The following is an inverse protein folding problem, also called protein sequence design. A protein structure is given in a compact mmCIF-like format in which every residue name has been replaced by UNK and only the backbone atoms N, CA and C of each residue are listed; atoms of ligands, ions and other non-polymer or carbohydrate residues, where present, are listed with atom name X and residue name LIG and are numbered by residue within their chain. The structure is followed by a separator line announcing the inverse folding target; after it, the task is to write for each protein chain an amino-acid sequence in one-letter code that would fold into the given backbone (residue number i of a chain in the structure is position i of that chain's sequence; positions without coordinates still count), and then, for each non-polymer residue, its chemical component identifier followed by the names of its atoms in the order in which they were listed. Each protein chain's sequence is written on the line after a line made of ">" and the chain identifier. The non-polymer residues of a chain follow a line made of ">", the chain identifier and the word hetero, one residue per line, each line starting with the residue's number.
data_IF_085793417740
#
_entry.id   IF_085793417740
#
_cell.length_a   1.000
_cell.length_b   1.000
_cell.length_c   1.000
_cell.angle_alpha   90.00
_cell.angle_beta   90.00
_cell.angle_gamma   90.00
#
_symmetry.space_group_name_H-M   'P 1'
#
loop_
_entity.id
_entity.type
_entity.pdbx_description
1 polymer ?
#
# COMPACT_ATOMS: atom_id res chain seq x y z
N UNK A 1 -22.68 3.69 -26.39
CA UNK A 1 -21.42 3.71 -25.78
C UNK A 1 -22.02 2.24 -24.42
N UNK A 2 -22.03 1.45 -24.37
CA UNK A 2 -22.42 -0.33 -23.08
C UNK A 2 -21.29 0.45 -22.25
N UNK A 3 -21.96 0.51 -20.59
CA UNK A 3 -20.93 0.59 -19.79
C UNK A 3 -20.33 -1.05 -19.79
N UNK A 4 -19.06 -0.60 -19.88
CA UNK A 4 -18.50 -2.05 -19.97
C UNK A 4 -18.01 -2.17 -18.48
N UNK A 5 -17.97 -3.65 -18.14
CA UNK A 5 -17.67 -4.14 -17.00
C UNK A 5 -16.42 -3.74 -16.24
N UNK A 6 -15.76 -3.35 -15.16
CA UNK A 6 -15.30 -2.91 -14.62
C UNK A 6 -14.56 -3.85 -13.79
N UNK A 7 -13.41 -4.06 -13.63
CA UNK A 7 -12.44 -4.85 -12.56
C UNK A 7 -11.76 -4.29 -11.35
N UNK A 8 -12.09 -4.45 -10.09
CA UNK A 8 -11.04 -3.39 -9.16
C UNK A 8 -9.97 -4.32 -9.34
N UNK A 9 -8.85 -4.17 -9.79
CA UNK A 9 -6.94 -4.46 -9.84
C UNK A 9 -6.48 -3.91 -8.63
N UNK A 10 -5.23 -4.40 -8.31
CA UNK A 10 -4.41 -3.66 -7.22
C UNK A 10 -3.08 -3.10 -8.37
N UNK A 11 -2.41 -1.75 -8.14
CA UNK A 11 -1.72 -1.71 -8.87
C UNK A 11 -0.44 -2.33 -8.58
N UNK A 12 0.81 -2.90 -9.00
CA UNK A 12 1.60 -3.34 -8.63
C UNK A 12 3.20 -2.58 -8.09
N UNK A 13 3.18 -1.29 -9.32
CA UNK A 13 4.13 -0.24 -8.52
C UNK A 13 3.59 0.81 -7.17
N UNK A 14 2.54 0.89 -7.22
CA UNK A 14 1.70 1.70 -5.98
C UNK A 14 1.01 1.36 -4.71
N UNK A 15 0.50 0.35 -4.93
CA UNK A 15 -0.18 -0.51 -4.12
C UNK A 15 -1.74 0.28 -4.09
N UNK A 16 -1.59 1.07 -5.29
CA UNK A 16 -2.94 1.63 -5.15
C UNK A 16 -4.43 0.66 -5.85
N UNK A 17 -5.57 0.35 -5.34
CA UNK A 17 -6.62 0.03 -5.83
C UNK A 17 -7.01 0.87 -6.76
N UNK A 18 -7.34 -0.18 -7.90
CA UNK A 18 -7.85 1.04 -9.36
C UNK A 18 -9.08 0.24 -10.45
N UNK A 19 -9.86 0.05 -10.85
CA UNK A 19 -10.76 -0.09 -11.55
C UNK A 19 -9.98 -0.14 -13.08
N UNK A 20 -9.67 -1.61 -13.65
CA UNK A 20 -9.16 -1.23 -14.49
C UNK A 20 -10.56 -2.17 -15.76
N UNK A 21 -10.21 -2.13 -17.31
CA UNK A 21 -10.94 -2.74 -18.23
C UNK A 21 -10.80 -4.19 -18.27
N UNK A 22 -9.79 -4.15 -17.65
CA UNK A 22 -9.55 -6.06 -17.99
C UNK A 22 -9.13 -6.27 -16.68
N UNK A 23 -9.12 -7.54 -16.31
CA UNK A 23 -8.49 -8.34 -14.82
C UNK A 23 -7.34 -8.22 -14.88
N UNK A 24 -6.29 -8.30 -15.93
CA UNK A 24 -4.71 -8.23 -15.95
C UNK A 24 -3.99 -6.90 -16.33
N UNK A 25 -4.85 -5.68 -15.85
CA UNK A 25 -4.14 -4.57 -15.78
C UNK A 25 -3.46 -4.80 -14.17
N UNK A 26 -1.74 -4.79 -14.90
CA UNK A 26 -1.05 -4.54 -13.56
C UNK A 26 -0.72 -3.23 -13.01
N UNK A 27 -0.94 -2.07 -13.76
CA UNK A 27 -1.02 -0.94 -13.19
C UNK A 27 -1.95 0.12 -13.34
N UNK A 28 -2.11 1.10 -12.61
CA UNK A 28 -2.99 2.30 -12.48
C UNK A 28 -2.50 3.23 -13.39
N UNK A 29 -3.48 4.05 -13.76
CA UNK A 29 -3.09 5.05 -14.75
C UNK A 29 -1.99 6.12 -14.58
N UNK A 30 -2.11 6.37 -13.51
CA UNK A 30 -0.39 7.36 -12.85
C UNK A 30 0.53 6.42 -13.03
N UNK A 31 0.50 5.18 -12.38
CA UNK A 31 1.73 4.41 -12.55
C UNK A 31 2.00 4.11 -14.07
N UNK A 32 1.43 3.29 -14.95
CA UNK A 32 1.48 3.46 -16.74
C UNK A 32 1.74 4.51 -17.12
N UNK A 33 1.03 5.97 -16.62
CA UNK A 33 1.99 7.33 -17.39
C UNK A 33 3.07 7.68 -16.56
N UNK A 34 3.77 7.15 -15.47
CA UNK A 34 5.11 7.08 -14.93
C UNK A 34 5.69 6.72 -15.75
N UNK A 35 5.68 5.29 -15.71
CA UNK A 35 6.74 4.04 -16.23
C UNK A 35 6.63 3.63 -17.54
N UNK A 36 5.77 4.31 -18.25
CA UNK A 36 5.49 4.20 -19.91
C UNK A 36 4.87 2.88 -20.11
N UNK A 37 4.28 2.04 -19.28
CA UNK A 37 3.95 0.83 -19.69
C UNK A 37 2.39 0.95 -20.46
N UNK A 38 2.20 0.74 -21.71
CA UNK A 38 1.61 1.02 -22.40
C UNK A 38 0.41 -0.28 -21.81
N UNK A 39 -0.64 0.61 -21.38
CA UNK A 39 -2.13 0.08 -21.19
C UNK A 39 -2.39 -0.21 -23.11
N UNK A 40 -2.58 -1.62 -23.03
CA UNK A 40 -3.47 -1.54 -24.44
C UNK A 40 -4.77 -1.12 -24.42
N UNK A 41 -5.46 0.00 -24.67
CA UNK A 41 -6.97 -0.06 -24.94
C UNK A 41 -7.24 -1.61 -25.76
N UNK A 42 -8.30 -2.11 -25.58
CA UNK A 42 -9.15 -2.95 -26.79
C UNK A 42 -9.23 -2.50 -27.92
N UNK A 43 -8.33 -2.76 -28.69
CA UNK A 43 -9.05 -2.54 -30.14
C UNK A 43 -10.21 -3.45 -30.30
N UNK A 44 -11.53 -3.05 -29.68
CA UNK A 44 -12.44 -3.41 -30.51
C UNK A 44 -12.53 -3.53 -32.39
N UNK A 45 -12.02 -4.58 -32.62
CA UNK A 45 -11.95 -4.47 -34.48
C UNK A 45 -10.87 -4.57 -34.97
N UNK A 46 -9.95 -5.63 -34.72
CA UNK A 46 -9.60 -6.20 -35.66
C UNK A 46 -8.67 -7.78 -35.26
N UNK A 47 -8.69 -8.30 -36.01
CA UNK A 47 -8.55 -10.11 -35.79
C UNK A 47 -9.22 -11.11 -35.63
N UNK A 48 -10.41 -11.34 -36.47
CA UNK A 48 -11.29 -12.39 -36.98
C UNK A 48 -11.38 -12.87 -38.20
N UNK A 49 -10.03 -12.41 -38.98
CA UNK A 49 -10.13 -12.64 -40.53
C UNK A 49 -8.69 -13.97 -40.59
N UNK A 50 -8.28 -14.11 -39.94
CA UNK A 50 -7.25 -15.37 -40.62
C UNK A 50 -6.99 -16.26 -39.35
N UNK A 51 -8.03 -17.32 -39.16
CA UNK A 51 -7.69 -18.85 -39.17
C UNK A 51 -8.88 -19.81 -39.45
N UNK A 52 -8.23 -20.61 -40.10
CA UNK A 52 -9.32 -21.20 -41.73
C UNK A 52 -9.70 -22.43 -40.67
N UNK A 53 -9.29 -22.71 -39.12
CA UNK A 53 -9.72 -23.91 -38.09
C UNK A 53 -11.09 -23.72 -37.67
N UNK A 54 -11.68 -22.55 -37.51
CA UNK A 54 -12.94 -22.07 -36.61
C UNK A 54 -14.42 -22.12 -37.79
N UNK A 55 -13.84 -22.49 -38.78
CA UNK A 55 -15.36 -22.46 -40.14
C UNK A 55 -15.92 -23.80 -39.61
N UNK A 56 -15.99 -25.11 -38.46
CA UNK A 56 -16.26 -26.75 -38.84
C UNK A 56 -17.53 -26.74 -37.53
N UNK A 57 -17.34 -26.02 -36.43
CA UNK A 57 -18.27 -26.13 -35.66
C UNK A 57 -19.93 -25.31 -35.27
N UNK A 58 -19.73 -24.52 -36.29
CA UNK A 58 -21.13 -24.00 -36.19
C UNK A 58 -22.07 -23.95 -37.15
N UNK A 59 -22.16 -25.10 -37.49
CA UNK A 59 -23.35 -26.53 -38.59
C UNK A 59 -23.61 -27.30 -38.16
N UNK A 60 -24.56 -26.90 -36.84
CA UNK A 60 -25.38 -28.12 -36.51
C UNK A 60 -26.93 -27.32 -36.17
N UNK A 61 -27.63 -26.81 -36.76
CA UNK A 61 -29.00 -27.31 -36.76
C UNK A 61 -29.87 -26.67 -35.49
N UNK A 62 -31.39 -26.56 -35.47
CA UNK A 62 -32.08 -25.52 -35.55
C UNK A 62 -32.60 -24.89 -34.37
N UNK A 63 -33.47 -23.49 -34.74
CA UNK A 63 -34.29 -23.48 -33.34
C UNK A 63 -35.45 -24.18 -33.01
N UNK A 64 -36.44 -24.46 -32.42
CA UNK A 64 -37.87 -23.92 -32.72
C UNK A 64 -38.51 -22.31 -31.67
N UNK A 65 -39.45 -21.77 -32.51
CA UNK A 65 -40.15 -20.80 -31.91
C UNK A 65 -41.16 -21.01 -30.99
N UNK A 66 -41.82 -19.87 -30.19
CA UNK A 66 -42.83 -20.05 -29.35
C UNK A 66 -42.85 -20.39 -28.06
N UNK A 67 -43.88 -19.74 -27.11
CA UNK A 67 -44.87 -20.36 -26.10
C UNK A 67 -44.66 -19.50 -25.11
N UNK A 68 -45.99 -18.55 -25.35
CA UNK A 68 -46.26 -17.74 -23.64
C UNK A 68 -47.23 -18.59 -23.19
N UNK A 69 -47.21 -18.44 -21.49
CA UNK A 69 -48.30 -18.73 -20.70
C UNK A 69 -47.56 -19.20 -19.11
N UNK A 70 -47.53 -18.23 -18.29
CA UNK A 70 -49.08 -17.77 -17.33
C UNK A 70 -49.45 -18.84 -16.05
N UNK A 71 -49.01 -18.48 -14.74
CA UNK A 71 -49.72 -18.89 -13.45
C UNK A 71 -48.36 -20.27 -12.72
N UNK A 72 -47.87 -20.16 -11.52
CA UNK A 72 -48.83 -19.30 -10.31
C UNK A 72 -47.82 -19.49 -9.48
N UNK A 73 -48.09 -18.96 -8.07
CA UNK A 73 -47.93 -19.03 -6.73
C UNK A 73 -47.22 -20.46 -5.82
N UNK A 74 -46.24 -20.21 -5.19
CA UNK A 74 -46.49 -20.23 -3.80
C UNK A 74 -46.13 -19.47 -2.64
N UNK A 75 -46.35 -18.70 -1.56
CA UNK A 75 -45.20 -18.70 -0.50
C UNK A 75 -45.18 -19.59 0.49
N UNK A 76 -44.75 -19.45 1.73
CA UNK A 76 -44.71 -18.19 2.91
C UNK A 76 -43.21 -17.96 3.30
N UNK A 77 -43.21 -16.43 4.06
CA UNK A 77 -43.07 -15.30 5.12
C UNK A 77 -42.31 -16.18 6.43
N UNK A 78 -42.11 -15.50 6.79
CA UNK A 78 -41.20 -14.83 8.53
C UNK A 78 -40.68 -13.19 8.26
N UNK A 79 -41.67 -12.42 8.13
CA UNK A 79 -41.84 -11.72 9.40
C UNK A 79 -40.70 -10.40 10.03
N UNK A 80 -40.70 -8.97 10.30
CA UNK A 80 -40.76 -8.36 11.00
C UNK A 80 -41.06 -7.23 10.80
N UNK A 81 -42.02 -6.44 11.44
CA UNK A 81 -42.60 -5.25 10.84
C UNK A 81 -41.84 -4.04 11.05
N UNK A 82 -41.66 -3.10 10.45
CA UNK A 82 -42.09 -1.35 10.78
C UNK A 82 -42.47 -0.75 10.05
N UNK A 83 -44.15 0.02 9.94
CA UNK A 83 -44.96 1.51 10.27
C UNK A 83 -44.51 2.36 8.81
N UNK A 84 -45.50 2.53 8.26
CA UNK A 84 -46.05 3.26 7.22
C UNK A 84 -45.89 4.67 7.88
N UNK A 85 -45.63 5.51 7.30
CA UNK A 85 -45.96 7.15 7.42
C UNK A 85 -45.92 7.87 6.08
N UNK A 86 -47.09 8.70 6.15
CA UNK A 86 -47.67 8.88 5.01
C UNK A 86 -46.89 10.33 3.97
N UNK A 87 -46.91 10.32 2.75
CA UNK A 87 -46.93 11.30 2.28
C UNK A 87 -47.53 12.86 3.15
N UNK A 88 -46.85 13.95 2.11
CA UNK A 88 -47.76 15.39 1.97
C UNK A 88 -46.73 16.36 1.24
N UNK A 89 -47.39 17.10 0.53
CA UNK A 89 -46.62 17.08 -0.78
C UNK A 89 -46.22 19.37 -0.53
N UNK A 90 -45.24 19.65 -0.69
CA UNK A 90 -44.97 21.24 -0.14
C UNK A 90 -45.85 22.06 -1.36
N UNK A 91 -46.21 23.51 -0.87
CA UNK A 91 -47.00 24.48 -1.58
C UNK A 91 -46.18 25.07 -2.52
N UNK A 92 -46.80 25.85 -3.58
CA UNK A 92 -46.19 26.45 -4.66
C UNK A 92 -45.92 27.60 -3.44
N UNK A 93 -44.55 28.90 -4.35
CA UNK A 93 -45.00 30.38 -4.97
C UNK A 93 -43.66 30.66 -3.75
N UNK A 94 -42.54 30.74 -4.16
CA UNK A 94 -42.11 32.07 -3.99
C UNK A 94 -40.16 32.06 -5.31
N UNK A 95 -41.07 33.27 -6.02
CA UNK A 95 -40.24 33.68 -7.08
C UNK A 95 -39.59 34.90 -6.26
N UNK A 96 -38.11 34.84 -6.14
CA UNK A 96 -37.14 35.70 -5.79
C UNK A 96 -36.17 35.59 -6.52
N UNK A 97 -36.08 36.18 -7.87
CA UNK A 97 -35.24 36.24 -8.59
C UNK A 97 -34.00 37.36 -8.07
N UNK A 98 -32.86 36.44 -7.54
CA UNK A 98 -31.65 37.25 -6.87
C UNK A 98 -30.42 37.44 -8.36
N UNK A 99 -30.67 38.10 -8.70
CA UNK A 99 -29.61 38.64 -9.58
C UNK A 99 -28.35 38.06 -9.24
N UNK A 100 -27.75 36.88 -9.62
CA UNK A 100 -26.27 36.39 -9.20
C UNK A 100 -25.57 37.41 -10.11
N UNK A 101 -24.81 38.49 -9.65
CA UNK A 101 -23.55 39.21 -10.58
C UNK A 101 -22.81 38.17 -10.78
N UNK A 102 -22.48 38.17 -12.31
CA UNK A 102 -21.61 37.44 -12.76
C UNK A 102 -20.25 37.79 -12.13
N UNK A 103 -19.60 37.06 -11.06
CA UNK A 103 -18.59 37.54 -10.74
C UNK A 103 -17.32 37.06 -12.06
N UNK A 104 -16.24 37.44 -12.12
CA UNK A 104 -15.56 37.85 -13.07
C UNK A 104 -15.03 36.87 -13.67
N UNK A 105 -15.03 36.08 -14.73
CA UNK A 105 -14.17 34.82 -15.20
C UNK A 105 -12.54 34.65 -14.44
N UNK A 106 -12.10 34.06 -12.86
CA UNK A 106 -10.74 34.09 -13.12
C UNK A 106 -10.01 33.58 -14.19
N UNK A 107 -9.20 33.99 -14.49
CA UNK A 107 -7.64 33.60 -15.90
C UNK A 107 -7.66 32.22 -15.08
N UNK A 108 -6.98 31.39 -15.53
CA UNK A 108 -6.71 29.68 -15.69
C UNK A 108 -5.14 30.32 -14.98
N UNK A 109 -5.22 29.28 -13.21
CA UNK A 109 -4.10 29.51 -12.81
C UNK A 109 -2.82 28.62 -13.03
N UNK A 110 -1.86 29.62 -13.11
CA UNK A 110 -0.68 28.81 -13.85
C UNK A 110 -0.13 27.78 -13.19
N UNK A 111 0.22 26.61 -13.57
CA UNK A 111 0.73 25.36 -13.20
C UNK A 111 1.94 25.11 -13.30
N UNK A 112 2.72 26.02 -14.09
CA UNK A 112 4.46 25.80 -14.31
C UNK A 112 5.11 26.42 -13.31
N UNK A 113 6.32 26.20 -12.41
CA UNK A 113 7.33 26.84 -11.65
C UNK A 113 7.74 27.47 -12.75
N UNK A 114 8.27 29.23 -12.84
CA UNK A 114 9.51 28.93 -13.38
C UNK A 114 10.06 30.08 -12.26
N UNK A 115 11.56 30.59 -12.62
CA UNK A 115 12.31 30.91 -11.80
C UNK A 115 11.84 32.63 -11.32
N UNK A 116 11.20 32.82 -12.00
CA UNK A 116 10.50 34.31 -11.51
C UNK A 116 9.36 34.31 -10.95
N UNK A 117 8.58 33.10 -10.89
CA UNK A 117 6.99 32.61 -10.01
C UNK A 117 8.09 32.38 -8.93
N UNK A 118 8.84 31.17 -8.69
CA UNK A 118 9.69 31.24 -7.68
C UNK A 118 9.92 32.28 -6.53
N UNK A 119 10.31 32.97 -7.66
CA UNK A 119 10.56 34.68 -6.66
C UNK A 119 9.58 35.68 -6.41
N UNK A 120 8.58 35.51 -6.93
CA UNK A 120 7.14 36.06 -6.86
C UNK A 120 6.69 35.03 -5.16
N UNK A 121 7.01 34.46 -5.30
CA UNK A 121 6.22 32.96 -4.16
C UNK A 121 7.22 33.58 -2.92
N UNK A 122 8.58 33.40 -3.02
CA UNK A 122 9.62 34.36 -2.02
C UNK A 122 9.04 35.41 -1.28
N UNK A 123 9.20 36.58 -2.50
CA UNK A 123 8.87 37.94 -2.05
C UNK A 123 7.82 37.73 -1.29
N UNK A 124 6.75 37.17 -1.85
CA UNK A 124 5.11 37.12 -1.29
C UNK A 124 5.11 36.39 0.50
N UNK A 125 5.96 35.60 0.47
CA UNK A 125 5.97 34.93 1.67
C UNK A 125 6.66 35.91 2.75
N UNK A 126 8.13 36.68 2.31
CA UNK A 126 8.71 37.14 3.44
C UNK A 126 7.92 38.56 4.44
N UNK A 127 6.58 39.03 3.76
CA UNK A 127 5.59 39.30 4.49
C UNK A 127 5.14 38.74 5.81
N UNK A 128 5.28 37.33 5.52
CA UNK A 128 4.82 36.39 6.74
C UNK A 128 5.60 36.15 8.00
N UNK A 129 6.76 36.66 7.70
CA UNK A 129 8.22 35.79 7.89
C UNK A 129 8.43 36.65 10.01
N UNK A 130 8.04 35.43 11.10
CA UNK A 130 7.75 36.14 12.15
C UNK A 130 6.55 36.15 12.24
N UNK A 131 6.04 35.79 11.58
CA UNK A 131 3.69 35.08 12.24
C UNK A 131 3.61 33.97 12.38
N UNK A 132 4.40 33.51 13.43
CA UNK A 132 4.60 31.58 13.86
C UNK A 132 3.18 31.37 14.05
N UNK A 133 2.13 32.64 15.02
CA UNK A 133 0.76 31.98 14.56
C UNK A 133 0.02 31.65 13.60
N UNK A 134 -0.17 31.83 12.53
CA UNK A 134 -0.78 31.53 11.09
C UNK A 134 -0.59 30.81 10.66
N UNK A 135 -1.76 29.71 10.74
CA UNK A 135 -1.67 28.21 10.03
C UNK A 135 -1.38 28.52 8.58
N UNK A 136 -0.32 27.80 8.52
CA UNK A 136 0.68 27.17 7.04
C UNK A 136 -0.62 27.26 5.87
N UNK A 137 -1.61 26.52 6.00
CA UNK A 137 -2.57 26.46 5.29
C UNK A 137 -3.69 27.11 4.33
N UNK A 138 -3.34 29.08 5.99
CA UNK A 138 -3.79 30.14 5.72
C UNK A 138 -3.19 30.58 4.58
N UNK A 139 -2.12 31.02 4.55
CA UNK A 139 -0.06 31.19 4.70
C UNK A 139 -0.40 31.43 2.52
N UNK A 140 -0.75 29.82 1.91
CA UNK A 140 -0.14 29.42 1.30
C UNK A 140 -1.52 29.40 0.51
N UNK A 141 -3.04 29.85 1.12
CA UNK A 141 -4.06 30.39 0.36
C UNK A 141 -4.09 31.43 -0.49
N UNK A 142 -3.45 32.17 0.92
CA UNK A 142 -2.99 34.20 0.80
C UNK A 142 -2.35 34.43 -0.05
N UNK A 143 -1.18 33.66 -0.54
CA UNK A 143 0.17 33.90 -1.69
C UNK A 143 -0.45 33.42 -2.70
N UNK A 144 -1.22 32.16 -2.75
CA UNK A 144 -1.70 31.60 -3.99
C UNK A 144 -2.64 32.79 -4.79
N UNK A 145 -3.78 33.37 -3.94
CA UNK A 145 -4.14 34.37 -4.40
C UNK A 145 -3.59 35.87 -5.15
N UNK A 146 -2.22 35.89 -4.11
CA UNK A 146 -2.05 36.90 -4.68
C UNK A 146 -0.75 36.48 -5.94
N UNK A 147 -0.62 35.64 -5.90
CA UNK A 147 0.68 35.20 -7.26
C UNK A 147 -0.46 34.47 -8.74
N UNK A 148 -1.50 34.29 -8.61
CA UNK A 148 -2.62 33.67 -9.19
C UNK A 148 -1.50 32.35 -9.44
N UNK A 149 -1.13 31.00 -8.30
CA UNK A 149 -1.04 30.34 -8.66
C UNK A 149 -1.47 29.37 -8.36
N UNK A 150 -0.89 27.89 -8.68
CA UNK A 150 -1.49 26.79 -7.86
C UNK A 150 -0.99 26.71 -6.27
N UNK A 151 -1.98 26.71 -5.60
CA UNK A 151 -1.78 26.19 -4.01
C UNK A 151 -0.79 25.62 -3.76
N UNK A 152 -0.81 24.24 -4.39
CA UNK A 152 0.52 23.18 -4.50
C UNK A 152 2.12 23.92 -4.98
N UNK A 153 2.18 24.67 -5.91
CA UNK A 153 3.45 25.33 -6.03
C UNK A 153 3.35 26.11 -5.39
N UNK A 154 2.81 27.16 -4.37
CA UNK A 154 3.30 28.08 -3.39
C UNK A 154 3.93 27.27 -2.19
N UNK A 155 3.09 25.58 -1.63
CA UNK A 155 3.24 25.02 -0.73
C UNK A 155 5.09 24.53 -1.01
N UNK A 156 5.09 24.10 -2.11
CA UNK A 156 6.26 23.40 -2.76
C UNK A 156 7.37 24.62 -2.41
N UNK A 157 7.20 25.28 -3.07
CA UNK A 157 8.26 26.47 -2.86
C UNK A 157 8.90 27.15 -1.39
N UNK A 158 7.93 27.27 -0.39
CA UNK A 158 7.26 27.48 1.17
C UNK A 158 8.37 26.14 1.67
N UNK A 159 7.45 25.06 1.99
CA UNK A 159 8.69 24.36 2.23
C UNK A 159 10.43 23.76 1.93
N UNK A 160 10.50 24.34 0.77
CA UNK A 160 12.13 24.33 0.29
C UNK A 160 12.71 25.74 1.45
N UNK A 161 11.99 26.40 1.22
CA UNK A 161 12.62 27.69 2.23
C UNK A 161 12.49 27.65 3.87
N UNK A 162 11.58 27.14 4.12
CA UNK A 162 11.46 26.45 5.39
C UNK A 162 12.14 25.43 5.74
N UNK A 163 12.01 24.32 4.85
CA UNK A 163 13.84 23.22 4.80
C UNK A 163 14.44 23.67 4.30
N UNK A 164 15.22 24.27 4.70
CA UNK A 164 16.50 24.39 3.62
C UNK A 164 16.94 23.16 3.85
N UNK A 165 17.53 22.49 2.33
CA UNK A 165 17.99 20.79 2.32
C UNK A 165 19.91 21.15 3.05
N UNK A 166 19.32 20.87 4.63
CA UNK A 166 20.98 20.87 5.31
C UNK A 166 21.00 19.67 4.41
N UNK A 167 22.09 20.17 3.57
CA UNK A 167 23.27 18.84 3.30
C UNK A 167 24.08 18.26 3.96
N UNK A 168 23.38 16.67 4.40
CA UNK A 168 23.64 16.05 5.20
C UNK A 168 25.47 15.79 5.49
N UNK A 169 25.88 16.06 6.37
CA UNK A 169 27.70 15.51 6.43
C UNK A 169 27.26 13.83 5.66
N UNK A 170 28.33 13.51 5.41
CA UNK A 170 28.77 11.79 5.40
C UNK A 170 28.53 11.40 6.57
N UNK A 171 29.40 11.78 7.66
CA UNK A 171 28.80 11.15 9.18
C UNK A 171 27.19 10.90 9.64
N UNK A 172 26.77 12.42 9.23
CA UNK A 172 25.30 12.36 9.29
C UNK A 172 24.57 11.16 8.58
N UNK A 173 25.23 11.14 7.33
CA UNK A 173 24.17 9.68 6.85
C UNK A 173 24.66 8.31 7.00
N UNK A 174 26.21 8.34 7.81
CA UNK A 174 26.34 6.92 8.18
C UNK A 174 25.64 6.56 9.75
N UNK A 175 25.40 7.70 10.40
CA UNK A 175 24.40 7.85 11.76
C UNK A 175 23.14 7.68 11.12
N UNK A 176 22.62 7.84 10.61
CA UNK A 176 21.59 7.89 9.90
C UNK A 176 20.84 6.16 9.62
N UNK A 177 22.31 5.75 8.98
CA UNK A 177 22.26 3.95 8.09
C UNK A 177 22.42 3.20 9.56
N UNK A 178 23.35 3.60 10.21
CA UNK A 178 23.76 2.70 11.70
C UNK A 178 23.02 2.78 12.62
N UNK A 179 21.83 3.82 12.91
CA UNK A 179 20.66 3.62 13.94
C UNK A 179 19.55 3.27 12.80
N UNK A 180 19.41 3.20 12.15
CA UNK A 180 18.65 2.22 11.44
C UNK A 180 18.26 0.85 11.12
N UNK A 181 19.84 0.25 10.75
CA UNK A 181 20.19 -0.60 11.15
C UNK A 181 20.03 -1.24 12.34
N UNK A 182 20.35 -0.80 13.46
CA UNK A 182 19.94 -0.96 14.65
C UNK A 182 18.67 -1.52 15.33
N UNK A 183 17.89 -0.54 14.97
CA UNK A 183 16.81 -0.86 14.66
C UNK A 183 16.02 -2.26 14.19
N UNK A 184 16.25 -2.50 13.16
CA UNK A 184 16.00 -3.70 12.04
C UNK A 184 16.73 -4.85 13.11
N UNK A 185 17.99 -5.13 13.72
CA UNK A 185 18.51 -5.82 14.23
C UNK A 185 17.81 -6.12 15.57
N UNK A 186 17.59 -5.15 16.18
CA UNK A 186 16.77 -4.81 17.54
C UNK A 186 15.39 -5.38 17.25
N UNK A 187 15.35 -5.55 16.32
CA UNK A 187 13.41 -5.89 15.66
C UNK A 187 13.12 -4.33 16.45
N UNK A 188 12.93 -3.54 16.97
CA UNK A 188 12.41 -2.61 17.71
C UNK A 188 11.64 -1.85 16.94
N UNK A 189 10.57 -1.69 17.41
CA UNK A 189 9.25 -1.12 16.63
C UNK A 189 8.77 0.26 17.76
N UNK A 190 9.33 1.93 17.23
CA UNK A 190 8.99 2.81 17.93
C UNK A 190 7.56 2.68 17.59
N UNK A 191 6.50 3.81 18.30
CA UNK A 191 5.47 4.21 18.01
C UNK A 191 5.31 4.97 16.92
N UNK A 192 6.20 6.03 16.92
CA UNK A 192 5.97 7.25 15.30
C UNK A 192 6.90 6.47 14.54
N UNK A 193 7.13 5.20 14.43
CA UNK A 193 8.15 4.45 13.62
C UNK A 193 9.60 4.88 13.50
N UNK A 194 10.78 3.99 12.96
CA UNK A 194 11.59 4.07 12.85
C UNK A 194 12.49 5.15 12.39
N UNK A 195 12.04 6.18 11.39
CA UNK A 195 12.36 6.85 10.55
C UNK A 195 12.08 8.43 11.08
N UNK A 196 11.09 8.29 11.67
CA UNK A 196 10.51 9.63 12.50
C UNK A 196 11.34 9.59 13.69
N UNK A 197 11.63 8.98 13.99
CA UNK A 197 12.41 8.51 15.67
C UNK A 197 13.85 8.82 15.50
N UNK A 198 14.32 8.83 14.53
CA UNK A 198 16.09 8.64 14.30
C UNK A 198 15.49 10.54 14.28
N UNK A 199 14.85 10.59 13.24
CA UNK A 199 14.87 12.43 12.74
C UNK A 199 14.76 13.68 13.56
N UNK A 200 13.91 12.70 14.72
CA UNK A 200 13.94 13.48 16.14
C UNK A 200 14.84 13.61 17.02
N UNK A 201 15.44 12.42 17.08
CA UNK A 201 16.68 12.13 17.67
C UNK A 201 17.97 12.76 17.15
N UNK A 202 17.89 13.57 15.94
CA UNK A 202 19.36 14.15 15.67
C UNK A 202 18.84 15.14 15.04
N UNK A 203 17.51 15.62 15.36
CA UNK A 203 17.36 17.03 14.49
C UNK A 203 17.45 17.18 13.39
N UNK A 204 16.81 16.53 12.95
CA UNK A 204 17.00 16.27 11.37
C UNK A 204 15.10 16.27 11.03
N UNK A 205 15.00 16.66 9.69
CA UNK A 205 13.57 16.86 9.08
C UNK A 205 13.54 15.29 8.34
N UNK A 206 11.98 14.46 8.66
CA UNK A 206 11.41 13.16 8.44
C UNK A 206 11.85 12.58 7.09
N UNK A 207 12.13 13.86 6.12
CA UNK A 207 12.44 13.25 4.68
C UNK A 207 13.90 13.45 4.07
N UNK A 208 14.88 13.99 4.90
CA UNK A 208 16.46 13.73 4.85
C UNK A 208 16.51 12.16 5.70
N UNK A 209 16.05 12.03 6.59
CA UNK A 209 16.31 10.19 7.02
C UNK A 209 15.27 9.31 6.12
N UNK A 210 14.27 9.14 5.63
CA UNK A 210 13.67 8.82 4.35
C UNK A 210 14.95 8.36 3.04
N UNK A 211 15.09 9.75 2.73
CA UNK A 211 16.28 9.95 1.67
C UNK A 211 17.07 8.76 1.52
N UNK A 212 17.71 9.60 2.96
CA UNK A 212 18.97 8.66 3.64
C UNK A 212 18.94 7.47 3.42
N UNK A 213 17.80 6.43 4.45
CA UNK A 213 17.82 5.34 4.18
C UNK A 213 17.21 4.28 2.85
N UNK A 214 16.57 5.28 2.24
CA UNK A 214 16.14 4.71 0.68
C UNK A 214 17.28 4.91 -0.43
N UNK A 215 17.98 5.97 -0.25
CA UNK A 215 19.99 5.74 -1.10
C UNK A 215 20.71 4.60 -1.10
N UNK A 216 20.65 4.45 0.79
CA UNK A 216 21.10 2.87 0.92
C UNK A 216 20.97 1.89 1.05
N UNK A 217 19.11 2.12 0.89
CA UNK A 217 18.79 0.80 1.12
C UNK A 217 19.02 0.04 -0.32
N UNK A 218 18.78 1.05 -1.77
CA UNK A 218 18.81 0.91 -2.92
C UNK A 218 20.19 0.48 -3.31
N UNK A 219 21.27 0.70 -2.44
CA UNK A 219 22.69 0.36 -2.72
C UNK A 219 22.80 -1.59 -2.37
N UNK A 220 21.77 -1.54 -1.48
CA UNK A 220 21.99 -3.03 -1.04
C UNK A 220 21.34 -3.81 -1.88
N UNK A 221 21.74 -5.63 -1.79
CA UNK A 221 20.70 -6.53 -2.18
C UNK A 221 19.39 -6.43 -1.46
N UNK A 222 18.56 -6.45 -2.53
CA UNK A 222 17.07 -6.83 -1.49
C UNK A 222 16.76 -7.90 -1.38
N UNK A 223 15.72 -8.41 -0.46
CA UNK A 223 15.15 -9.19 0.06
C UNK A 223 13.91 -9.92 -1.32
N UNK A 224 13.58 -8.66 -1.64
CA UNK A 224 13.18 -9.05 -3.45
C UNK A 224 13.74 -9.60 -4.37
N UNK A 225 14.63 -9.55 -4.15
CA UNK A 225 15.56 -9.95 -5.22
C UNK A 225 16.21 -11.71 -5.08
N UNK A 226 15.49 -12.20 -3.87
CA UNK A 226 15.61 -13.43 -3.16
C UNK A 226 14.16 -14.22 -3.67
N UNK A 227 14.52 -15.60 -4.21
CA UNK A 227 13.48 -16.55 -4.45
C UNK A 227 12.88 -17.19 -3.30
N UNK A 228 11.30 -17.79 -3.37
CA UNK A 228 10.46 -17.99 -2.18
C UNK A 228 11.21 -19.60 -1.46
N UNK A 229 12.28 -19.98 -2.24
CA UNK A 229 13.21 -21.04 -1.82
C UNK A 229 13.83 -20.95 -0.47
N UNK A 230 14.61 -19.54 -1.22
CA UNK A 230 15.87 -18.61 -0.48
C UNK A 230 15.60 -18.24 0.92
N UNK A 231 13.96 -17.65 0.67
CA UNK A 231 13.34 -16.92 1.82
C UNK A 231 13.25 -18.08 3.15
N UNK A 232 12.56 -19.44 2.24
CA UNK A 232 12.32 -20.63 2.95
C UNK A 232 13.81 -20.82 4.20
N UNK A 233 14.15 -21.15 3.31
CA UNK A 233 16.24 -21.49 3.98
C UNK A 233 16.41 -20.58 5.05
N UNK A 234 16.52 -19.16 4.64
CA UNK A 234 16.53 -18.27 5.41
C UNK A 234 15.38 -18.32 7.13
N UNK A 235 14.13 -18.54 6.64
CA UNK A 235 13.62 -18.52 7.92
C UNK A 235 13.33 -19.83 8.67
N UNK A 236 14.21 -21.26 8.24
CA UNK A 236 14.19 -22.56 8.99
C UNK A 236 15.80 -22.29 9.61
N UNK A 237 16.19 -21.78 8.95
CA UNK A 237 17.99 -21.42 10.12
C UNK A 237 17.75 -20.23 10.61
N UNK A 238 16.47 -19.70 10.54
CA UNK A 238 16.37 -18.74 11.85
C UNK A 238 15.48 -19.45 13.14
N UNK A 239 14.31 -19.92 12.54
CA UNK A 239 13.59 -20.66 13.19
C UNK A 239 13.94 -21.81 14.00
N UNK A 240 15.35 -22.71 13.35
CA UNK A 240 16.42 -23.89 14.26
C UNK A 240 17.37 -23.33 14.87
N UNK A 241 17.74 -21.70 14.96
CA UNK A 241 18.65 -21.46 15.87
C UNK A 241 17.96 -20.75 17.07
N UNK A 242 16.69 -20.34 16.47
CA UNK A 242 16.07 -20.05 17.99
C UNK A 242 15.63 -21.29 19.01
N UNK A 243 15.24 -22.56 18.01
CA UNK A 243 15.27 -23.70 18.48
C UNK A 243 16.60 -24.38 19.66
N UNK A 244 17.85 -24.04 19.30
CA UNK A 244 19.06 -24.35 19.40
C UNK A 244 19.49 -23.09 20.82
N UNK A 245 18.90 -22.36 21.07
CA UNK A 245 19.16 -21.06 22.49
C UNK A 245 20.30 -20.54 21.41
N UNK A 246 20.69 -20.33 20.09
CA UNK A 246 21.75 -19.88 19.93
C UNK A 246 21.89 -18.43 20.31
N UNK A 247 22.51 -17.83 20.58
CA UNK A 247 22.78 -15.92 21.00
C UNK A 247 22.54 -15.37 19.76
N UNK A 248 21.49 -14.50 20.07
CA UNK A 248 21.27 -13.63 19.03
C UNK A 248 21.94 -12.74 18.44
N UNK A 249 23.03 -12.52 19.02
CA UNK A 249 23.76 -11.40 18.50
C UNK A 249 25.27 -11.77 17.61
N UNK A 250 24.92 -11.36 16.19
CA UNK A 250 25.62 -11.91 14.83
C UNK A 250 24.56 -13.09 14.49
N UNK A 251 23.38 -13.70 15.05
CA UNK A 251 22.93 -14.70 14.20
C UNK A 251 22.25 -14.59 12.53
N UNK A 252 22.19 -13.48 11.98
CA UNK A 252 21.91 -12.83 10.79
C UNK A 252 23.01 -13.07 10.20
N UNK A 253 24.29 -12.95 10.69
CA UNK A 253 25.67 -13.14 9.89
C UNK A 253 26.38 -14.19 9.80
N UNK A 254 25.62 -15.27 10.72
CA UNK A 254 26.45 -17.13 10.74
C UNK A 254 24.91 -17.15 9.81
N UNK A 255 23.74 -17.09 9.69
CA UNK A 255 22.43 -17.48 8.67
C UNK A 255 23.26 -17.12 7.60
N UNK A 256 23.62 -15.79 7.01
CA UNK A 256 24.11 -14.86 6.03
C UNK A 256 25.14 -15.72 5.48
N UNK A 257 26.80 -16.33 6.28
CA UNK A 257 27.22 -16.77 5.57
C UNK A 257 27.04 -18.61 5.36
N UNK A 258 26.27 -18.89 6.12
CA UNK A 258 26.32 -20.73 6.01
C UNK A 258 25.42 -20.55 4.41
N UNK A 259 24.44 -19.91 4.41
CA UNK A 259 23.87 -20.04 3.21
C UNK A 259 24.30 -18.94 1.34
N UNK A 260 25.08 -17.95 1.67
CA UNK A 260 25.32 -17.62 0.70
C UNK A 260 24.97 -16.17 0.72
N UNK A 261 24.25 -15.40 1.57
CA UNK A 261 23.47 -14.17 1.58
C UNK A 261 24.47 -13.04 2.11
N UNK A 262 23.43 -11.71 2.17
CA UNK A 262 24.22 -10.87 2.55
C UNK A 262 23.61 -10.58 4.39
N UNK A 263 24.31 -10.05 4.73
CA UNK A 263 24.02 -10.19 6.75
C UNK A 263 22.69 -9.15 6.40
N UNK A 264 22.48 -8.20 5.63
CA UNK A 264 21.66 -7.10 5.37
C UNK A 264 20.11 -7.46 4.85
N UNK A 265 20.28 -8.35 3.49
CA UNK A 265 18.77 -10.02 3.17
C UNK A 265 18.84 -10.62 4.44
N UNK A 266 19.46 -10.87 5.10
CA UNK A 266 18.69 -12.21 6.32
C UNK A 266 18.26 -10.94 7.49
N UNK A 267 18.87 -9.97 7.92
CA UNK A 267 18.42 -9.01 8.52
C UNK A 267 17.46 -8.84 8.51
N UNK A 268 16.59 -8.19 7.37
CA UNK A 268 15.74 -7.04 6.96
C UNK A 268 14.55 -8.73 6.54
N UNK A 269 15.10 -9.95 5.95
CA UNK A 269 13.93 -10.89 6.39
C UNK A 269 13.32 -11.12 7.79
N UNK A 270 14.13 -11.60 8.29
CA UNK A 270 14.14 -12.07 9.75
C UNK A 270 13.28 -10.69 10.55
N UNK A 271 13.25 -9.62 10.11
CA UNK A 271 12.85 -8.19 10.84
C UNK A 271 10.90 -8.31 10.01
N UNK A 272 10.94 -8.44 8.75
CA UNK A 272 9.54 -8.90 7.95
C UNK A 272 8.89 -10.54 8.83
N UNK A 273 9.56 -11.33 8.68
CA UNK A 273 9.11 -12.06 10.08
C UNK A 273 8.26 -12.48 11.17
N UNK A 274 8.44 -10.69 11.87
CA UNK A 274 7.80 -9.96 12.40
C UNK A 274 7.32 -8.97 12.66
N UNK A 275 6.96 -8.76 11.12
CA UNK A 275 6.33 -7.31 10.59
C UNK A 275 4.24 -7.23 10.99
N UNK A 276 3.97 -6.54 11.05
CA UNK A 276 2.34 -6.65 10.95
C UNK A 276 1.94 -5.96 11.77
N UNK A 277 0.50 -4.76 11.29
CA UNK A 277 -0.15 -4.54 12.59
C UNK A 277 -1.22 -5.31 12.33
N UNK A 278 -2.03 -5.53 13.64
CA UNK A 278 -2.62 -6.53 13.80
C UNK A 278 -4.39 -5.94 14.30
N UNK A 279 -4.21 -4.94 14.65
CA UNK A 279 -4.44 -4.14 15.65
C UNK A 279 -6.49 -4.33 15.36
N UNK A 280 -6.66 -4.58 14.16
CA UNK A 280 -7.76 -4.69 13.27
C UNK A 280 -8.36 -6.57 13.42
N UNK A 281 -7.46 -7.13 13.53
CA UNK A 281 -7.52 -8.44 13.24
C UNK A 281 -8.35 -10.09 14.22
N UNK A 282 -8.99 -9.93 13.21
CA UNK A 282 -10.19 -10.89 14.85
C UNK A 282 -9.21 -12.08 15.07
N UNK A 283 -9.33 -12.26 16.18
CA UNK A 283 -8.28 -13.23 17.11
C UNK A 283 -9.26 -14.85 17.06
N UNK A 284 -8.54 -15.64 16.06
CA UNK A 284 -8.63 -17.46 16.32
C UNK A 284 -8.44 -17.52 17.63
N UNK A 285 -9.43 -18.80 17.26
CA UNK A 285 -9.48 -19.82 18.78
C UNK A 285 -8.19 -19.95 19.31
N UNK A 286 -8.24 -20.87 20.39
CA UNK A 286 -6.81 -21.21 20.91
C UNK A 286 -6.38 -22.34 20.22
N UNK A 287 -7.37 -23.70 19.99
CA UNK A 287 -7.43 -24.57 18.78
C UNK A 287 -7.13 -24.44 17.93
N UNK A 288 -7.43 -23.15 17.04
CA UNK A 288 -6.94 -22.86 15.63
C UNK A 288 -5.49 -22.31 15.55
N UNK A 289 -5.38 -21.54 16.58
CA UNK A 289 -4.08 -21.23 16.94
C UNK A 289 -2.84 -22.49 17.11
N UNK A 290 -3.01 -23.36 17.89
CA UNK A 290 -2.56 -24.33 17.96
C UNK A 290 -2.59 -25.53 16.38
N UNK A 291 -3.46 -25.85 16.31
CA UNK A 291 -3.42 -26.04 14.39
C UNK A 291 -2.20 -25.41 13.35
N UNK A 292 -2.36 -24.39 13.65
CA UNK A 292 -2.03 -23.55 12.35
C UNK A 292 -0.41 -23.53 12.96
N UNK A 293 -0.11 -23.61 13.98
CA UNK A 293 1.11 -23.94 14.71
C UNK A 293 2.02 -24.76 14.58
N UNK A 294 1.17 -25.92 14.94
CA UNK A 294 1.63 -27.48 13.95
C UNK A 294 2.01 -27.57 13.06
N UNK A 295 1.24 -27.36 11.57
CA UNK A 295 1.11 -26.78 10.14
C UNK A 295 2.51 -26.48 10.46
N UNK A 296 2.45 -24.96 10.85
CA UNK A 296 3.92 -24.12 10.83
C UNK A 296 4.89 -24.84 10.87
N UNK A 297 5.03 -25.82 12.12
CA UNK A 297 6.03 -26.51 12.10
C UNK A 297 6.12 -27.25 11.48
N UNK A 298 5.62 -28.33 10.91
CA UNK A 298 5.58 -28.75 9.60
C UNK A 298 6.03 -28.42 8.27
N UNK A 299 5.30 -27.34 8.24
CA UNK A 299 6.04 -26.67 6.78
C UNK A 299 7.65 -26.43 7.34
N UNK A 300 8.48 -26.02 8.28
CA UNK A 300 9.93 -25.65 8.53
C UNK A 300 10.82 -26.83 8.74
N UNK A 301 9.64 -28.08 8.55
CA UNK A 301 10.23 -29.44 8.57
C UNK A 301 10.10 -29.90 7.03
N UNK A 302 9.87 -28.86 6.31
CA UNK A 302 9.60 -29.77 4.99
C UNK A 302 10.50 -29.35 3.92
N UNK A 303 11.23 -29.92 2.81
CA UNK A 303 11.82 -29.87 1.49
C UNK A 303 11.91 -28.39 0.84
N UNK A 304 10.88 -27.75 1.48
CA UNK A 304 10.23 -26.52 0.28
C UNK A 304 9.36 -26.13 0.71
N UNK A 305 9.20 -24.62 0.32
CA UNK A 305 8.10 -23.70 0.56
C UNK A 305 6.53 -24.03 -0.46
N UNK A 306 5.56 -23.80 -0.02
CA UNK A 306 4.36 -24.63 -1.24
C UNK A 306 4.10 -23.63 -2.42
N UNK A 307 3.28 -24.20 -3.41
CA UNK A 307 3.35 -23.39 -4.44
C UNK A 307 2.48 -21.99 -4.37
N UNK A 308 1.43 -22.15 -2.82
CA UNK A 308 0.97 -20.84 -2.79
C UNK A 308 1.68 -20.06 -1.86
N UNK A 309 1.52 -18.79 -1.48
CA UNK A 309 1.74 -18.17 0.04
C UNK A 309 1.42 -19.24 1.01
N UNK A 310 2.27 -19.30 2.01
CA UNK A 310 2.14 -20.33 3.63
C UNK A 310 0.90 -19.51 3.81
N UNK A 311 0.45 -18.09 3.90
CA UNK A 311 -0.96 -17.62 4.91
C UNK A 311 -2.21 -18.25 4.06
N UNK A 312 -1.73 -18.19 2.68
CA UNK A 312 -3.15 -18.56 2.00
C UNK A 312 -3.45 -20.03 1.85
N UNK A 313 -2.44 -20.92 1.90
CA UNK A 313 -2.53 -22.29 2.03
C UNK A 313 -3.41 -22.89 3.59
N UNK A 314 -2.59 -22.27 4.78
CA UNK A 314 -2.90 -22.69 5.81
C UNK A 314 -4.25 -21.82 5.88
N UNK A 315 -4.61 -20.94 5.41
CA UNK A 315 -6.39 -19.86 5.40
C UNK A 315 -7.17 -21.06 4.92
N UNK A 316 -6.77 -21.56 3.73
CA UNK A 316 -7.67 -22.39 2.93
C UNK A 316 -7.88 -23.65 3.51
N UNK A 317 -6.60 -24.42 4.42
CA UNK A 317 -6.64 -25.80 5.40
C UNK A 317 -7.59 -25.45 6.45
N UNK A 318 -7.27 -24.12 6.89
CA UNK A 318 -8.09 -23.97 8.24
C UNK A 318 -9.55 -23.26 8.40
N UNK A 319 -9.78 -22.74 7.15
CA UNK A 319 -11.01 -21.39 7.20
C UNK A 319 -10.99 -20.38 8.09
N UNK A 320 -9.44 -19.84 7.91
CA UNK A 320 -8.90 -18.29 8.88
C UNK A 320 -8.71 -17.68 7.07
N UNK A 321 -8.79 -16.70 7.95
CA UNK A 321 -8.16 -15.15 6.84
C UNK A 321 -6.46 -15.56 7.08
N UNK A 322 -5.77 -15.24 5.70
CA UNK A 322 -4.58 -15.09 5.65
C UNK A 322 -3.80 -14.14 6.67
N UNK A 323 -4.38 -12.70 6.98
CA UNK A 323 -4.10 -12.20 8.03
C UNK A 323 -4.14 -12.49 9.39
N UNK A 324 -5.60 -13.85 9.88
CA UNK A 324 -5.11 -14.42 10.88
C UNK A 324 -4.20 -15.62 10.91
N UNK A 325 -3.92 -15.90 10.11
CA UNK A 325 -2.80 -16.89 9.79
C UNK A 325 -1.68 -15.86 10.24
N UNK A 326 -1.24 -14.75 9.87
CA UNK A 326 -0.33 -13.42 10.12
C UNK A 326 0.22 -13.31 11.46
N UNK A 327 -0.89 -13.24 12.11
CA UNK A 327 -0.88 -12.96 13.34
C UNK A 327 -0.73 -13.81 14.43
N UNK A 328 -1.39 -14.98 14.12
CA UNK A 328 -0.80 -16.35 15.04
C UNK A 328 0.56 -16.97 14.84
N UNK A 329 1.38 -16.49 13.56
CA UNK A 329 2.55 -16.78 13.03
C UNK A 329 3.73 -15.58 13.90
N UNK A 330 3.51 -14.61 13.48
CA UNK A 330 4.13 -13.55 14.28
C UNK A 330 4.09 -13.83 15.54
N UNK A 331 3.30 -13.87 16.40
CA UNK A 331 3.29 -14.34 17.90
C UNK A 331 4.00 -15.10 18.53
N UNK A 332 4.20 -16.39 17.96
CA UNK A 332 4.25 -17.44 17.63
C UNK A 332 5.38 -17.46 17.89
N UNK A 333 6.23 -16.59 17.07
CA UNK A 333 7.92 -16.45 16.31
C UNK A 333 8.22 -15.56 17.65
N UNK A 334 7.65 -14.34 18.34
CA UNK A 334 7.93 -13.60 19.19
C UNK A 334 7.97 -14.50 20.65
N UNK A 335 7.15 -15.00 20.48
CA UNK A 335 6.94 -15.66 22.07
C UNK A 335 8.39 -16.91 22.18
N UNK A 336 8.15 -17.10 21.06
CA UNK A 336 9.88 -18.58 20.83
C UNK A 336 11.10 -17.48 21.38
N UNK A 337 11.37 -16.19 20.25
CA UNK A 337 12.33 -15.47 20.84
C UNK A 337 12.18 -14.99 22.31
N UNK A 338 11.43 -13.98 22.75
CA UNK A 338 11.08 -13.71 24.25
C UNK A 338 11.77 -14.87 24.93
N UNK A 339 11.69 -16.13 24.87
CA UNK A 339 11.74 -17.45 25.62
C UNK A 339 13.38 -17.87 25.07
N UNK A 340 13.61 -17.77 24.04
CA UNK A 340 14.90 -18.11 23.55
C UNK A 340 16.20 -16.79 24.43
N UNK A 341 15.90 -15.58 24.27
CA UNK A 341 16.88 -14.31 24.40
C UNK A 341 16.02 -13.39 25.86
N UNK A 342 15.57 -13.41 26.29
CA UNK A 342 14.66 -12.82 27.52
C UNK A 342 14.52 -11.87 26.83
N UNK A 343 13.89 -11.29 25.96
CA UNK A 343 13.62 -10.17 25.45
C UNK A 343 11.73 -9.69 25.50
#
# INVERSE_FOLDING_TARGET
>A
MSPGVTFRCTCEHCGAIFFGPDRKATACIKCAKRHKIRTELPRQTADLEDDPFAAALIAADPRPSRGSHRRSAAAPRGSSDAVVASRSAPPPGRAGAAQADASPSRAPRATELTEERRAQILSAYQEYEGRDETPLRRIHAEIAEKTNLARALVARVIAEVRTPPTVLTEEQRESIIARYREYVRAMARPPSGRRATIAREMGLSRQQVVTVVREWGASQPMVTDLSREELFRIECAYCSALEAGEPYDGLARRIASSLGFTDWQVERWIDMLHDGDFSEVEEPTDEQKEMVIAAYQEYLQGDGPPPKSLHVVLGERFGLAPRQIHKTLVEYRLGRRQKAFGF
#
